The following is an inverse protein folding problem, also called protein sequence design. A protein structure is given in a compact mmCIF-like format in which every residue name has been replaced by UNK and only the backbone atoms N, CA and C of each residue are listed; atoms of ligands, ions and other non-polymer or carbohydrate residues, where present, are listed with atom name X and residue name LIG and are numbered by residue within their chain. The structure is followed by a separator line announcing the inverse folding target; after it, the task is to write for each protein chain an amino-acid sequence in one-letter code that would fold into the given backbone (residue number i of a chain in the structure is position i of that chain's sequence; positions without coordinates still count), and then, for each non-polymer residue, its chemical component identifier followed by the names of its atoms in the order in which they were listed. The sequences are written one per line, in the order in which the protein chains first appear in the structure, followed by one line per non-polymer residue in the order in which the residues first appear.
data_IF_025680885041
#
_entry.id   IF_025680885041
#
_cell.length_a   1.000
_cell.length_b   1.000
_cell.length_c   1.000
_cell.angle_alpha   90.00
_cell.angle_beta   90.00
_cell.angle_gamma   90.00
#
_symmetry.space_group_name_H-M   'P 1'
#
loop_
_entity.id
_entity.type
_entity.pdbx_description
1 polymer ?
#
# COMPACT_ATOMS: atom_id res chain seq x y z
N UNK A 1 -19.04 -22.00 31.58
CA UNK A 1 -17.92 -21.34 32.02
C UNK A 1 -17.03 -21.92 31.34
N UNK A 2 -16.94 -21.49 29.67
CA UNK A 2 -17.16 -20.29 29.43
C UNK A 2 -15.81 -19.36 30.12
N UNK A 3 -14.77 -19.43 28.94
CA UNK A 3 -13.96 -17.80 29.12
C UNK A 3 -12.30 -18.70 27.49
N UNK A 4 -13.26 -18.60 26.63
CA UNK A 4 -12.06 -18.74 25.12
C UNK A 4 -11.65 -16.86 25.10
N UNK A 5 -10.81 -16.51 25.83
CA UNK A 5 -9.71 -15.55 25.03
C UNK A 5 -9.46 -14.80 23.78
N UNK A 6 -10.53 -14.23 22.60
CA UNK A 6 -10.04 -14.09 21.61
C UNK A 6 -8.88 -13.08 21.93
N UNK A 7 -8.27 -14.05 20.34
CA UNK A 7 -7.24 -13.41 19.88
C UNK A 7 -6.56 -14.31 18.29
N UNK A 8 -7.74 -13.82 17.69
CA UNK A 8 -6.98 -13.58 16.10
C UNK A 8 -6.11 -15.05 15.29
N UNK A 9 -6.53 -16.03 15.83
CA UNK A 9 -5.14 -17.50 14.83
C UNK A 9 -5.99 -18.62 14.76
N UNK A 10 -7.16 -18.69 14.07
CA UNK A 10 -7.74 -20.04 13.35
C UNK A 10 -8.00 -20.33 12.08
N UNK A 11 -6.93 -20.95 11.59
CA UNK A 11 -7.03 -21.61 9.90
C UNK A 11 -5.98 -22.57 9.91
N UNK A 12 -6.15 -23.59 11.01
CA UNK A 12 -5.10 -25.24 10.06
C UNK A 12 -6.18 -26.59 10.96
N UNK A 13 -7.16 -26.56 10.72
CA UNK A 13 -7.70 -28.21 11.32
C UNK A 13 -8.45 -28.87 10.05
N UNK A 14 -9.38 -28.49 8.87
CA UNK A 14 -10.05 -29.23 8.15
C UNK A 14 -9.41 -29.13 6.78
N UNK A 15 -8.87 -30.11 6.27
CA UNK A 15 -9.43 -31.08 5.21
C UNK A 15 -8.31 -31.73 3.90
N UNK A 16 -7.66 -32.98 4.66
CA UNK A 16 -7.40 -33.98 3.85
C UNK A 16 -8.27 -35.09 2.99
N UNK A 17 -9.68 -34.62 2.81
CA UNK A 17 -10.41 -35.75 3.11
C UNK A 17 -11.72 -34.90 2.48
N UNK A 18 -11.95 -34.33 1.35
CA UNK A 18 -13.06 -34.25 0.63
C UNK A 18 -13.22 -33.00 -0.96
N UNK A 19 -12.68 -33.74 -2.06
CA UNK A 19 -12.37 -32.68 -3.34
C UNK A 19 -13.00 -32.14 -3.36
N UNK A 20 -13.78 -30.66 -2.68
CA UNK A 20 -14.35 -29.38 -3.33
C UNK A 20 -14.15 -28.05 -2.67
N UNK A 21 -14.20 -27.31 -3.39
CA UNK A 21 -13.35 -25.67 -3.09
C UNK A 21 -13.86 -24.88 -1.56
N UNK A 22 -12.60 -24.56 -0.67
CA UNK A 22 -12.99 -23.00 -0.86
C UNK A 22 -11.86 -22.75 0.00
N UNK A 23 -10.70 -21.98 -1.28
CA UNK A 23 -9.41 -21.27 -0.64
C UNK A 23 -9.89 -20.02 -0.08
N UNK A 24 -9.16 -20.51 1.75
CA UNK A 24 -8.76 -19.06 2.82
C UNK A 24 -7.56 -18.87 2.61
N UNK A 25 -6.87 -18.85 1.59
CA UNK A 25 -6.64 -17.44 1.61
C UNK A 25 -6.13 -16.92 2.99
N UNK A 26 -4.43 -17.28 3.39
CA UNK A 26 -3.59 -16.17 4.16
C UNK A 26 -3.78 -15.00 4.11
N UNK A 27 -4.25 -14.11 5.15
CA UNK A 27 -4.42 -13.05 5.47
C UNK A 27 -3.15 -12.09 4.72
N UNK A 28 -3.16 -12.05 3.52
CA UNK A 28 -1.68 -11.83 2.56
C UNK A 28 -1.79 -10.08 2.84
N UNK A 29 -0.89 -10.18 4.08
CA UNK A 29 -0.85 -8.37 4.64
C UNK A 29 0.04 -7.69 3.87
N UNK A 30 -0.45 -7.15 2.40
CA UNK A 30 0.18 -6.25 1.86
C UNK A 30 0.82 -5.41 2.28
N UNK A 31 2.25 -5.66 2.68
CA UNK A 31 3.00 -4.26 3.24
C UNK A 31 3.28 -3.20 2.02
N UNK A 32 3.62 -3.67 0.59
CA UNK A 32 3.85 -2.45 0.31
C UNK A 32 3.10 -2.57 -1.49
N UNK A 33 3.36 -1.83 -2.23
CA UNK A 33 2.74 -1.71 -4.12
C UNK A 33 3.36 -2.69 -4.72
N UNK A 34 4.41 -3.51 -3.97
CA UNK A 34 4.98 -4.44 -5.05
C UNK A 34 4.54 -5.76 -4.64
N UNK A 35 4.16 -5.85 -3.71
CA UNK A 35 3.17 -7.19 -2.94
C UNK A 35 2.16 -6.96 -3.76
N UNK A 36 2.07 -6.06 -3.82
CA UNK A 36 0.35 -5.50 -4.51
C UNK A 36 0.34 -6.02 -5.81
N UNK A 37 0.89 -5.67 -6.14
CA UNK A 37 1.62 -6.43 -7.95
C UNK A 37 2.18 -7.13 -8.31
N UNK A 38 2.76 -8.08 -7.41
CA UNK A 38 3.09 -9.63 -7.20
C UNK A 38 1.62 -10.09 -7.21
N UNK A 39 0.67 -9.84 -6.67
CA UNK A 39 -0.31 -10.68 -6.28
C UNK A 39 -1.76 -10.41 -7.39
N UNK A 40 -1.17 -10.08 -8.50
CA UNK A 40 -2.16 -9.61 -9.88
C UNK A 40 -2.66 -8.44 -9.99
N UNK A 41 -2.56 -7.44 -8.85
CA UNK A 41 -3.13 -5.93 -8.92
C UNK A 41 -1.93 -5.24 -10.28
N UNK A 42 -2.53 -4.82 -11.22
CA UNK A 42 -1.83 -4.15 -12.34
C UNK A 42 -2.47 -2.87 -12.67
N UNK A 43 -3.35 -2.29 -11.76
CA UNK A 43 -3.95 -1.30 -12.29
C UNK A 43 -3.71 -0.35 -11.28
N UNK A 44 -2.97 0.50 -12.34
CA UNK A 44 -2.39 2.16 -10.95
C UNK A 44 -3.63 3.11 -10.28
N UNK A 45 -3.22 3.24 -9.05
CA UNK A 45 -4.71 3.56 -8.51
C UNK A 45 -4.24 4.22 -7.02
N UNK A 46 -5.21 4.19 -6.01
CA UNK A 46 -4.80 4.23 -4.54
C UNK A 46 -5.69 2.75 -3.83
N UNK A 47 -4.71 2.83 -3.21
CA UNK A 47 -4.32 0.75 -2.48
C UNK A 47 -4.44 1.81 -0.81
N UNK A 48 -4.83 0.65 -0.17
CA UNK A 48 -4.33 0.41 1.40
C UNK A 48 -3.52 -0.42 1.40
N UNK A 49 -2.29 -0.08 2.13
CA UNK A 49 -0.82 -0.88 2.45
C UNK A 49 -1.00 -1.32 3.84
N UNK A 50 -0.20 -1.69 4.56
CA UNK A 50 0.07 -1.92 5.43
C UNK A 50 2.07 -2.24 6.07
N UNK A 51 2.23 -1.09 5.92
CA UNK A 51 3.96 -1.11 5.92
C UNK A 51 4.29 -1.41 7.42
N UNK A 52 3.56 -1.50 8.23
CA UNK A 52 3.79 -1.45 9.80
C UNK A 52 3.05 -2.77 10.49
N UNK A 53 2.73 -3.46 9.70
CA UNK A 53 1.79 -4.62 10.12
C UNK A 53 0.46 -4.39 10.78
N UNK A 54 0.11 -3.47 11.47
CA UNK A 54 -1.07 -3.30 12.20
C UNK A 54 -2.24 -1.75 11.54
N UNK A 55 -1.19 -0.81 10.89
CA UNK A 55 -2.10 -0.20 10.26
C UNK A 55 -2.14 0.41 9.03
N UNK A 56 -3.53 0.48 8.37
CA UNK A 56 -3.47 0.58 6.75
C UNK A 56 -2.86 2.18 6.33
N UNK A 57 -2.49 2.15 5.62
CA UNK A 57 -1.96 3.63 4.99
C UNK A 57 -2.28 3.56 3.45
N UNK A 58 -2.93 4.36 3.33
CA UNK A 58 -3.64 4.92 2.06
C UNK A 58 -2.28 5.18 1.22
N UNK A 59 -2.24 5.15 -0.35
CA UNK A 59 -1.08 5.03 -0.93
C UNK A 59 -1.38 5.27 -2.47
N UNK A 60 -1.03 5.87 -2.94
CA UNK A 60 -0.96 5.81 -4.55
C UNK A 60 0.14 4.74 -5.21
N UNK A 61 -0.28 3.38 -5.56
CA UNK A 61 0.66 2.54 -6.12
C UNK A 61 0.42 2.95 -7.55
N UNK A 62 1.52 3.27 -8.20
CA UNK A 62 1.68 2.57 -10.03
C UNK A 62 2.31 1.80 -10.13
N UNK A 63 0.88 0.91 -10.82
CA UNK A 63 1.60 -0.72 -11.33
C UNK A 63 2.16 -0.58 -12.54
N UNK A 64 2.08 0.37 -13.48
CA UNK A 64 2.42 0.79 -14.87
C UNK A 64 3.32 2.11 -14.68
N UNK A 65 4.64 1.53 -14.97
CA UNK A 65 5.56 2.69 -15.11
C UNK A 65 5.54 3.04 -16.86
N UNK A 66 5.65 3.67 -17.39
CA UNK A 66 5.79 3.98 -18.56
C UNK A 66 4.80 3.56 -19.63
N UNK A 67 3.71 2.87 -19.72
CA UNK A 67 2.65 2.06 -20.37
C UNK A 67 3.12 0.94 -21.07
N UNK A 68 4.14 0.62 -20.63
CA UNK A 68 4.76 -0.98 -21.12
C UNK A 68 4.40 -1.78 -19.99
N UNK A 69 3.46 -2.80 -20.06
CA UNK A 69 3.53 -4.10 -19.01
C UNK A 69 4.90 -4.61 -18.80
N UNK A 70 5.74 -4.22 -19.46
CA UNK A 70 7.28 -5.26 -19.01
C UNK A 70 7.93 -3.81 -17.90
N UNK A 71 7.95 -3.30 -17.77
CA UNK A 71 8.48 -2.57 -16.70
C UNK A 71 8.27 -2.64 -15.56
N UNK A 72 9.33 -2.78 -14.51
CA UNK A 72 8.93 -3.35 -13.40
C UNK A 72 8.06 -2.03 -12.50
N UNK A 73 6.28 -3.08 -12.66
CA UNK A 73 5.58 -2.11 -11.77
C UNK A 73 5.60 -1.97 -10.40
N UNK A 74 4.67 -1.73 -9.29
CA UNK A 74 4.20 -2.28 -7.69
C UNK A 74 5.25 -0.79 -7.48
N UNK A 75 5.05 0.58 -7.87
CA UNK A 75 5.81 1.57 -7.33
C UNK A 75 4.57 2.41 -5.93
N UNK A 76 5.16 2.50 -4.79
CA UNK A 76 4.75 3.21 -3.89
C UNK A 76 4.90 4.88 -3.92
N UNK A 77 4.23 5.00 -4.27
CA UNK A 77 4.37 7.12 -4.48
C UNK A 77 4.51 7.66 -3.13
N UNK A 78 5.22 7.98 -2.69
CA UNK A 78 5.74 8.75 -1.49
C UNK A 78 5.56 10.60 -1.46
N UNK A 79 5.86 10.86 -2.36
CA UNK A 79 5.90 12.27 -3.10
C UNK A 79 4.48 12.25 -4.10
N UNK A 80 3.49 12.81 -4.13
CA UNK A 80 3.32 13.30 -5.27
C UNK A 80 2.77 14.57 -5.46
N UNK A 81 3.07 15.60 -6.65
CA UNK A 81 2.97 17.27 -7.08
C UNK A 81 2.14 16.93 -8.64
N UNK A 82 1.00 18.00 -8.83
CA UNK A 82 0.12 17.83 -10.05
C UNK A 82 0.11 19.41 -10.11
N UNK A 83 -0.87 19.98 -9.35
CA UNK A 83 -1.19 21.76 -10.05
C UNK A 83 -0.83 22.69 -8.74
N UNK A 84 0.54 22.12 -7.28
CA UNK A 84 0.92 22.97 -6.73
C UNK A 84 -0.28 23.37 -5.50
N UNK A 85 -1.18 23.06 -5.52
CA UNK A 85 -2.65 23.16 -4.59
C UNK A 85 -1.92 22.68 -3.14
N UNK A 86 -1.01 22.26 -2.95
CA UNK A 86 -0.78 21.91 -1.46
C UNK A 86 0.82 22.30 -0.97
N UNK A 87 1.06 23.01 0.00
CA UNK A 87 2.24 23.73 0.66
C UNK A 87 3.24 22.36 0.88
N UNK A 88 4.16 22.67 0.24
CA UNK A 88 5.17 21.87 0.75
C UNK A 88 6.20 22.54 1.99
N UNK A 89 6.73 24.09 1.85
CA UNK A 89 6.99 24.41 2.61
C UNK A 89 6.68 24.43 4.03
N UNK A 90 6.20 23.23 4.81
CA UNK A 90 5.99 22.63 6.00
C UNK A 90 6.80 22.56 6.91
N UNK A 91 7.08 22.23 8.11
CA UNK A 91 8.19 22.23 9.16
C UNK A 91 8.22 20.74 9.45
N UNK A 92 9.44 20.48 10.15
CA UNK A 92 10.07 19.37 10.03
C UNK A 92 8.84 18.07 11.00
N UNK A 93 8.29 18.70 11.50
CA UNK A 93 6.95 17.73 12.23
C UNK A 93 6.08 16.91 11.65
N UNK A 94 5.38 18.08 10.27
CA UNK A 94 4.51 17.75 9.29
C UNK A 94 5.34 16.65 8.81
N UNK A 95 6.65 17.41 8.22
CA UNK A 95 7.14 15.98 7.11
C UNK A 95 7.59 14.69 7.71
N UNK A 96 7.51 14.29 9.13
CA UNK A 96 7.51 13.24 9.60
C UNK A 96 6.08 12.49 9.95
N UNK A 97 5.46 13.36 9.71
CA UNK A 97 3.96 12.78 9.79
C UNK A 97 3.22 12.48 8.34
N UNK A 98 3.44 12.87 7.65
CA UNK A 98 2.86 13.31 6.28
C UNK A 98 1.62 14.07 6.25
N UNK A 99 0.86 14.78 5.15
CA UNK A 99 0.36 16.00 4.56
C UNK A 99 0.00 15.59 3.20
N UNK A 100 -1.09 16.73 3.06
CA UNK A 100 -2.13 16.89 1.95
C UNK A 100 -3.14 15.21 1.86
N UNK A 101 -3.67 15.15 0.42
CA UNK A 101 -4.51 14.29 0.05
C UNK A 101 -4.15 13.10 -1.28
N UNK A 102 -3.87 11.93 -1.11
CA UNK A 102 -3.49 10.74 -1.78
C UNK A 102 -4.14 10.75 -2.95
N UNK A 103 -5.73 11.13 -2.88
CA UNK A 103 -6.07 11.61 -4.42
C UNK A 103 -5.73 13.14 -4.91
N UNK A 104 -5.03 13.86 -4.22
CA UNK A 104 -4.33 14.96 -4.86
C UNK A 104 -2.76 14.92 -4.32
N UNK A 105 -2.03 16.08 -4.48
CA UNK A 105 -1.16 16.17 -3.74
C UNK A 105 -0.70 15.71 -2.34
N UNK A 106 0.39 15.10 -2.06
CA UNK A 106 0.65 14.82 -1.11
C UNK A 106 1.89 14.01 -0.70
N UNK A 107 2.16 14.07 1.03
CA UNK A 107 3.72 13.96 0.77
C UNK A 107 2.96 12.25 2.25
N UNK A 108 3.83 11.32 1.75
CA UNK A 108 3.70 10.10 2.98
C UNK A 108 3.70 10.06 4.27
N UNK A 109 5.10 10.59 4.49
CA UNK A 109 5.82 11.00 6.01
C UNK A 109 6.82 10.14 6.08
N UNK A 110 7.20 9.53 7.25
CA UNK A 110 8.44 8.88 7.49
C UNK A 110 7.98 7.19 8.03
N UNK A 111 6.71 6.92 8.61
CA UNK A 111 6.13 6.16 8.80
C UNK A 111 6.38 4.68 7.53
N UNK A 112 6.69 5.10 7.01
CA UNK A 112 6.93 4.04 5.71
C UNK A 112 8.38 3.53 4.89
N UNK A 113 9.41 3.28 6.44
CA UNK A 113 10.43 2.90 5.95
C UNK A 113 10.49 1.72 5.59
N UNK A 114 9.61 0.54 5.72
CA UNK A 114 9.20 -0.66 5.35
C UNK A 114 9.28 -0.87 3.91
N UNK A 115 8.98 -0.14 2.94
CA UNK A 115 8.09 0.32 1.78
C UNK A 115 9.52 -0.38 0.83
N UNK A 116 9.76 -1.01 0.35
CA UNK A 116 10.99 -1.47 -0.71
C UNK A 116 11.16 -0.47 -2.22
N UNK A 117 9.63 -0.27 -2.49
CA UNK A 117 10.04 0.50 -3.98
C UNK A 117 9.26 1.59 -3.83
N UNK A 118 10.21 3.05 -3.86
CA UNK A 118 9.74 4.60 -3.40
C UNK A 118 9.46 5.29 -4.79
N UNK A 119 8.70 5.64 -4.95
CA UNK A 119 8.70 6.94 -6.57
C UNK A 119 8.32 8.59 -5.81
N UNK A 120 8.92 9.43 -6.51
CA UNK A 120 8.63 10.70 -6.30
C UNK A 120 7.93 10.92 -7.93
N UNK A 121 6.69 11.85 -7.53
CA UNK A 121 6.20 11.62 -8.40
C UNK A 121 6.32 12.92 -8.95
N UNK A 122 6.77 14.23 -9.26
CA UNK A 122 7.11 15.41 -10.06
C UNK A 122 5.96 15.45 -11.54
N UNK A 123 4.58 15.63 -11.80
CA UNK A 123 3.84 16.37 -12.70
C UNK A 123 3.74 17.54 -12.69
N UNK A 124 4.90 18.40 -13.18
CA UNK A 124 4.47 19.41 -13.36
C UNK A 124 4.34 19.67 -14.75
N UNK A 125 3.04 20.20 -15.59
CA UNK A 125 2.59 20.46 -16.92
C UNK A 125 2.87 21.78 -16.99
N UNK A 126 3.99 21.97 -17.82
CA UNK A 126 3.87 23.38 -18.13
C UNK A 126 4.17 23.01 -20.00
#
# INVERSE_FOLDING_TARGET
MSLEIESSVSQCVVSMYIQTCIFIHDCIHQFDCSDLYKSGQTVSGIYSIYPAGDIPVWVYCEMISGGNIQDNGGWTVIQRRMDGSVNFYLPWDQYKRGFGNVEGEYWLGKISQHVSFLKFTLTYNK
#
